data_IF_010434434878
#
_entry.id   IF_010434434878
#
_cell.length_a   1.000
_cell.length_b   1.000
_cell.length_c   1.000
_cell.angle_alpha   90.00
_cell.angle_beta   90.00
_cell.angle_gamma   90.00
#
_symmetry.space_group_name_H-M   'P 1'
#
loop_
_entity.id
_entity.type
_entity.pdbx_description
1 polymer ?
#
# COMPACT_ATOMS: atom_id res chain seq x y z
N UNK A 1 -7.20 -32.39 -9.33
CA UNK A 1 -6.37 -31.51 -9.26
C UNK A 1 -5.06 -31.62 -9.98
N UNK A 2 -4.27 -32.21 -9.68
CA UNK A 2 -2.61 -32.65 -10.50
C UNK A 2 -2.41 -32.29 -11.62
N UNK A 3 -4.00 -32.59 -12.50
CA UNK A 3 -4.14 -32.61 -14.12
C UNK A 3 -3.81 -31.24 -14.39
N UNK A 4 -4.86 -30.33 -13.91
CA UNK A 4 -4.84 -29.24 -14.49
C UNK A 4 -3.54 -28.43 -14.26
N UNK A 5 -3.10 -28.04 -12.60
CA UNK A 5 -1.90 -27.97 -12.46
C UNK A 5 -0.46 -27.63 -13.62
N UNK A 6 -0.43 -29.17 -13.86
CA UNK A 6 0.75 -29.59 -15.00
C UNK A 6 -0.03 -28.91 -16.17
N UNK A 7 -1.19 -29.03 -16.87
CA UNK A 7 -1.71 -27.80 -17.56
C UNK A 7 -1.30 -26.52 -17.62
N UNK A 8 -1.78 -25.95 -16.17
CA UNK A 8 -1.20 -24.39 -16.28
C UNK A 8 0.42 -24.14 -16.28
N UNK A 9 1.27 -25.34 -16.04
CA UNK A 9 2.47 -25.13 -15.70
C UNK A 9 3.27 -25.29 -16.75
N UNK A 10 2.25 -25.68 -17.92
CA UNK A 10 2.95 -25.48 -19.59
C UNK A 10 2.51 -24.82 -20.32
N UNK A 11 1.61 -24.05 -19.69
CA UNK A 11 1.15 -22.48 -20.36
C UNK A 11 1.53 -21.71 -19.74
N UNK A 12 2.59 -21.71 -18.62
CA UNK A 12 3.65 -20.25 -18.03
C UNK A 12 4.91 -20.49 -18.68
N UNK A 13 5.70 -21.97 -19.05
CA UNK A 13 6.39 -22.26 -19.85
C UNK A 13 6.04 -21.28 -21.35
N UNK A 14 5.55 -21.13 -22.10
CA UNK A 14 4.89 -20.42 -23.21
C UNK A 14 4.35 -19.22 -22.69
N UNK A 15 4.72 -18.77 -21.80
CA UNK A 15 4.11 -17.40 -21.24
C UNK A 15 3.23 -17.23 -21.23
N UNK A 16 1.94 -18.31 -21.14
CA UNK A 16 0.58 -17.73 -21.29
C UNK A 16 0.42 -17.89 -19.86
N UNK A 17 0.18 -16.73 -19.25
CA UNK A 17 -0.45 -16.71 -18.19
C UNK A 17 -2.13 -17.01 -17.77
N UNK A 18 -2.84 -16.87 -18.83
CA UNK A 18 -4.32 -16.88 -18.62
C UNK A 18 -4.58 -16.05 -18.52
N UNK A 19 -6.27 -15.75 -18.78
CA UNK A 19 -7.21 -14.56 -18.19
C UNK A 19 -7.09 -14.88 -17.06
N UNK A 20 -7.46 -13.22 -16.38
CA UNK A 20 -7.97 -12.65 -14.55
C UNK A 20 -8.78 -13.01 -14.89
N UNK A 21 -9.40 -13.90 -13.37
CA UNK A 21 -10.69 -14.01 -13.31
C UNK A 21 -11.80 -12.54 -12.70
N UNK A 22 -10.89 -11.34 -12.89
CA UNK A 22 -12.01 -10.01 -12.75
C UNK A 22 -12.74 -10.26 -13.83
N UNK A 23 -13.76 -8.93 -13.69
CA UNK A 23 -14.72 -8.81 -14.53
C UNK A 23 -14.67 -8.79 -16.07
N UNK A 24 -13.48 -7.98 -16.74
CA UNK A 24 -12.89 -7.61 -17.61
C UNK A 24 -12.31 -8.88 -18.48
N UNK A 25 -11.58 -10.06 -18.21
CA UNK A 25 -11.57 -11.52 -18.44
C UNK A 25 -10.34 -11.23 -19.75
N UNK A 26 -9.44 -10.41 -19.57
CA UNK A 26 -8.07 -10.07 -19.76
C UNK A 26 -7.27 -10.64 -19.78
N UNK A 27 -6.36 -10.79 -21.17
CA UNK A 27 -4.74 -11.75 -20.75
C UNK A 27 -3.88 -11.34 -19.22
N UNK A 28 -3.56 -12.07 -18.65
CA UNK A 28 -2.55 -11.10 -17.47
C UNK A 28 -1.40 -10.55 -17.70
N UNK A 29 -1.09 -11.29 -18.88
CA UNK A 29 0.29 -10.34 -19.66
C UNK A 29 -0.63 -9.62 -20.14
N UNK A 30 -1.51 -9.02 -20.97
CA UNK A 30 -1.69 -7.32 -21.13
C UNK A 30 -2.38 -6.89 -19.88
N UNK A 31 -2.70 -7.60 -18.65
CA UNK A 31 -3.26 -6.57 -17.69
C UNK A 31 -1.62 -5.89 -16.86
N UNK A 32 -0.33 -6.79 -17.38
CA UNK A 32 1.10 -6.28 -17.16
C UNK A 32 1.43 -5.57 -18.09
N UNK A 33 1.24 -5.69 -19.08
CA UNK A 33 1.98 -5.19 -20.35
C UNK A 33 1.55 -4.12 -21.14
N UNK A 34 0.23 -3.58 -20.87
CA UNK A 34 -0.94 -3.04 -21.05
C UNK A 34 0.00 -1.49 -21.40
N UNK A 35 0.43 -1.34 -22.60
CA UNK A 35 1.35 0.03 -22.90
C UNK A 35 0.48 0.48 -23.26
N UNK A 36 -0.98 0.54 -22.94
CA UNK A 36 -2.45 1.39 -23.35
C UNK A 36 -2.55 2.24 -22.04
N UNK A 37 -2.69 1.46 -20.80
CA UNK A 37 -2.72 2.15 -19.16
C UNK A 37 -1.40 3.01 -19.14
N UNK A 38 -1.56 4.46 -19.11
CA UNK A 38 0.07 4.83 -18.05
C UNK A 38 0.89 4.32 -17.28
N UNK A 39 1.50 4.64 -17.49
CA UNK A 39 3.05 3.57 -16.68
C UNK A 39 2.29 3.90 -15.33
N UNK A 40 2.12 4.94 -14.77
CA UNK A 40 1.46 5.06 -13.40
C UNK A 40 0.14 4.52 -12.96
N UNK A 41 -0.06 4.02 -13.96
CA UNK A 41 -1.61 2.68 -13.67
C UNK A 41 -1.17 1.60 -13.46
N UNK A 42 -0.11 1.00 -13.96
CA UNK A 42 0.27 -0.47 -13.97
C UNK A 42 0.57 -0.74 -12.54
N UNK A 43 -0.72 -1.66 -11.84
CA UNK A 43 -0.29 -2.61 -10.90
C UNK A 43 0.63 -2.09 -10.33
N UNK A 44 1.87 -3.10 -11.05
CA UNK A 44 3.46 -3.18 -10.19
C UNK A 44 3.80 -1.85 -10.56
N UNK A 45 3.95 -0.97 -10.78
CA UNK A 45 4.48 0.04 -10.05
C UNK A 45 3.19 0.83 -8.80
N UNK A 46 2.36 1.11 -8.92
CA UNK A 46 1.63 1.54 -7.67
C UNK A 46 2.11 0.65 -6.63
N UNK A 47 1.85 -0.73 -6.65
CA UNK A 47 2.84 -1.22 -5.87
C UNK A 47 4.42 -1.03 -5.51
N UNK A 48 4.98 -1.30 -6.05
CA UNK A 48 6.45 -0.73 -6.13
C UNK A 48 6.38 0.95 -5.35
N UNK A 49 5.53 1.70 -5.88
CA UNK A 49 5.72 3.49 -5.70
C UNK A 49 5.21 3.40 -4.28
N UNK A 50 3.93 3.02 -3.75
CA UNK A 50 3.45 2.38 -2.28
C UNK A 50 4.44 1.99 -1.30
N UNK A 51 5.36 0.97 -1.96
CA UNK A 51 6.47 0.33 -0.83
C UNK A 51 7.84 1.19 -0.87
N UNK A 52 7.96 1.61 -1.66
CA UNK A 52 10.02 2.79 -1.64
C UNK A 52 8.83 4.19 -1.36
N UNK A 53 7.91 4.49 -0.97
CA UNK A 53 7.42 6.05 -0.60
C UNK A 53 7.56 5.42 1.26
N UNK A 54 6.74 3.94 1.93
CA UNK A 54 6.54 3.22 2.91
C UNK A 54 7.98 3.10 3.41
N UNK A 55 8.65 2.29 3.06
CA UNK A 55 10.37 2.32 2.94
C UNK A 55 11.23 3.68 3.17
N UNK A 56 10.64 4.61 2.73
CA UNK A 56 11.30 5.93 2.66
C UNK A 56 11.14 6.58 4.23
N UNK A 57 9.79 6.65 4.30
CA UNK A 57 9.24 7.06 5.47
C UNK A 57 9.58 6.29 6.85
N UNK A 58 9.24 4.92 6.50
CA UNK A 58 10.36 4.41 7.64
C UNK A 58 11.33 4.45 8.47
N UNK A 59 12.80 4.51 7.24
CA UNK A 59 13.58 4.85 7.62
C UNK A 59 13.79 6.32 8.31
N UNK A 60 13.05 7.57 7.37
CA UNK A 60 13.65 9.05 8.19
C UNK A 60 12.57 8.77 9.82
N UNK A 61 11.77 7.98 9.59
CA UNK A 61 11.00 7.85 11.44
C UNK A 61 12.07 6.74 12.39
N UNK A 62 12.23 5.70 11.67
CA UNK A 62 12.56 4.90 12.81
C UNK A 62 13.93 5.11 13.22
N UNK A 63 14.73 5.30 12.07
CA UNK A 63 16.59 6.05 12.82
C UNK A 63 16.47 6.76 13.78
N UNK A 64 15.75 8.15 13.86
CA UNK A 64 16.23 9.06 14.54
C UNK A 64 15.39 8.22 16.27
N UNK A 65 14.35 7.96 16.01
CA UNK A 65 14.08 7.52 17.18
C UNK A 65 14.77 6.30 17.94
N UNK A 66 15.14 5.02 16.71
CA UNK A 66 16.51 4.45 17.45
C UNK A 66 17.26 4.54 17.55
N UNK A 67 17.93 5.86 17.31
CA UNK A 67 19.15 6.47 17.46
C UNK A 67 18.93 7.25 19.22
N UNK A 68 17.72 7.58 18.82
CA UNK A 68 17.54 8.75 20.45
C UNK A 68 17.71 8.13 21.71
N UNK A 69 16.73 6.81 21.48
CA UNK A 69 16.43 5.70 21.96
C UNK A 69 17.45 5.01 23.01
N UNK A 70 18.64 4.57 22.15
CA UNK A 70 19.69 4.11 22.23
C UNK A 70 20.90 5.34 23.36
N UNK A 71 20.79 6.23 22.37
CA UNK A 71 21.52 7.34 23.52
C UNK A 71 21.24 7.86 24.82
N UNK A 72 19.64 7.49 24.47
CA UNK A 72 18.98 7.92 26.12
C UNK A 72 18.72 6.28 26.91
N UNK A 73 19.34 5.46 26.97
CA UNK A 73 19.29 4.26 27.25
C UNK A 73 18.53 4.23 28.86
N UNK A 74 17.37 3.04 28.95
CA UNK A 74 17.03 3.05 30.36
C UNK A 74 16.11 4.54 30.96
N UNK A 75 16.40 5.83 29.98
CA UNK A 75 15.42 6.85 30.56
C UNK A 75 13.74 6.37 30.71
N UNK A 76 12.88 7.37 30.74
CA UNK A 76 11.85 7.44 30.75
C UNK A 76 11.02 7.53 29.51
N UNK A 77 12.22 8.30 28.38
CA UNK A 77 11.65 8.77 27.20
C UNK A 77 11.95 7.47 26.75
N UNK A 78 13.35 6.72 26.67
CA UNK A 78 13.32 5.12 26.19
C UNK A 78 12.19 4.04 26.23
N UNK A 79 12.00 4.16 27.62
CA UNK A 79 11.08 3.03 28.10
C UNK A 79 9.81 3.59 27.53
N UNK A 80 9.10 4.75 27.41
CA UNK A 80 8.17 4.93 26.35
C UNK A 80 8.11 4.69 25.49
N UNK A 81 9.30 5.33 24.24
CA UNK A 81 9.67 5.19 22.96
C UNK A 81 9.41 3.44 22.68
N UNK A 82 10.32 2.68 23.59
CA UNK A 82 9.77 1.47 23.74
C UNK A 82 8.27 0.66 23.28
N UNK A 83 8.21 0.61 24.27
CA UNK A 83 6.74 0.57 25.08
C UNK A 83 5.41 0.92 23.84
N UNK A 84 5.60 1.81 23.23
CA UNK A 84 5.24 2.39 22.08
C UNK A 84 5.37 1.74 20.34
N UNK A 85 6.52 1.43 20.37
CA UNK A 85 6.62 0.40 19.39
C UNK A 85 6.11 -0.88 19.78
N UNK A 86 6.46 -1.90 20.71
CA UNK A 86 5.71 -2.81 21.08
C UNK A 86 4.35 -2.86 21.40
N UNK A 87 3.67 -2.15 21.67
CA UNK A 87 2.16 -1.95 21.57
C UNK A 87 1.94 -2.21 19.71
N UNK A 88 2.11 -1.13 18.82
CA UNK A 88 2.04 -1.30 17.39
C UNK A 88 2.33 -2.57 16.90
N UNK A 89 3.42 -3.43 17.47
CA UNK A 89 3.74 -4.61 17.08
C UNK A 89 3.31 -5.73 17.36
N UNK A 90 2.61 -6.07 18.61
CA UNK A 90 1.29 -6.14 19.17
C UNK A 90 0.22 -6.91 18.80
N UNK A 91 0.26 -5.68 18.14
CA UNK A 91 -1.79 -5.11 17.58
C UNK A 91 -1.24 -6.09 16.09
N UNK A 92 -2.56 -6.84 15.62
CA UNK A 92 -3.03 -7.37 14.52
C UNK A 92 -2.62 -6.50 13.28
N UNK A 93 -2.04 -6.33 12.54
CA UNK A 93 -1.87 -5.61 11.51
C UNK A 93 -3.30 -4.93 10.88
N UNK A 94 -3.90 -5.88 10.00
CA UNK A 94 -5.06 -5.82 9.60
C UNK A 94 -6.03 -5.36 10.77
N UNK A 95 -6.20 -5.77 12.26
CA UNK A 95 -7.10 -5.12 13.07
C UNK A 95 -6.68 -2.90 12.85
N UNK A 96 -5.53 -2.84 12.79
CA UNK A 96 -5.06 -1.82 13.32
C UNK A 96 -5.44 -0.94 12.11
N UNK A 97 -5.38 -1.51 10.82
CA UNK A 97 -5.80 -1.03 9.52
C UNK A 97 -7.46 -0.39 9.58
N UNK A 98 -8.07 -1.55 9.94
CA UNK A 98 -9.04 -1.03 10.46
C UNK A 98 -9.73 0.31 11.18
N UNK A 99 -8.86 0.34 12.32
CA UNK A 99 -9.35 1.33 13.52
C UNK A 99 -8.83 2.44 12.64
N UNK A 100 -7.69 2.52 11.85
CA UNK A 100 -7.01 4.02 10.94
C UNK A 100 -8.07 4.42 10.28
N UNK A 101 -8.95 3.49 9.28
CA UNK A 101 -9.58 3.81 8.60
C UNK A 101 -10.93 4.27 8.78
N UNK A 102 -11.62 3.55 9.91
CA UNK A 102 -12.14 3.91 10.67
C UNK A 102 -12.50 6.03 11.41
N UNK A 103 -11.23 5.67 12.18
CA UNK A 103 -11.12 6.73 12.55
C UNK A 103 -10.72 7.79 11.46
N UNK A 104 -9.67 7.92 10.60
CA UNK A 104 -9.23 8.89 9.82
C UNK A 104 -10.76 8.90 8.58
N UNK A 105 -11.32 8.06 8.22
CA UNK A 105 -11.98 7.85 6.99
C UNK A 105 -13.38 8.11 7.54
N UNK A 106 -14.13 7.47 8.68
CA UNK A 106 -15.43 7.62 9.13
C UNK A 106 -15.74 8.63 9.56
N UNK A 107 -15.39 8.67 11.29
CA UNK A 107 -15.39 9.69 12.20
C UNK A 107 -15.10 11.23 11.37
N UNK A 108 -13.25 11.17 10.86
CA UNK A 108 -12.93 12.38 11.26
C UNK A 108 -13.31 12.98 9.42
N UNK A 109 -13.70 12.44 8.55
CA UNK A 109 -14.17 12.53 6.88
C UNK A 109 -12.24 12.81 6.40
N UNK A 110 -11.73 12.94 6.44
CA UNK A 110 -10.51 13.42 6.22
C UNK A 110 -9.78 12.40 4.91
N UNK A 111 -9.96 11.58 5.15
CA UNK A 111 -9.23 10.40 3.90
C UNK A 111 -9.51 9.50 3.31
N UNK A 112 -10.28 9.06 2.22
CA UNK A 112 -10.70 8.01 1.39
C UNK A 112 -10.69 6.87 2.01
N UNK A 113 -11.54 6.37 1.98
CA UNK A 113 -11.47 4.81 2.48
C UNK A 113 -11.22 3.88 1.04
N UNK A 114 -11.45 4.11 -0.16
CA UNK A 114 -11.54 3.64 -1.11
C UNK A 114 -11.29 3.87 -2.57
N UNK A 115 -10.88 3.12 -3.04
CA UNK A 115 -10.27 3.92 -4.49
C UNK A 115 -8.84 4.28 -5.07
N UNK A 116 -8.33 4.71 -5.95
CA UNK A 116 -6.93 5.18 -6.17
C UNK A 116 -7.08 6.56 -6.86
N UNK A 117 -8.41 6.98 -7.02
CA UNK A 117 -8.74 8.08 -7.20
C UNK A 117 -10.32 8.48 -7.17
N UNK A 118 -10.64 9.78 -6.61
CA UNK A 118 -12.41 10.29 -6.65
C UNK A 118 -12.90 9.97 -8.17
N UNK A 119 -13.81 10.07 -7.82
CA UNK A 119 -15.12 9.87 -9.12
C UNK A 119 -14.58 11.31 -10.00
N UNK A 120 -14.37 12.38 -8.97
CA UNK A 120 -14.44 13.73 -10.14
C UNK A 120 -12.39 14.34 -10.38
N UNK A 121 -11.75 13.17 -10.00
CA UNK A 121 -10.81 13.51 -10.69
C UNK A 121 -10.33 13.90 -11.76
N UNK A 122 -10.76 13.99 -12.91
CA UNK A 122 -10.43 13.95 -14.26
C UNK A 122 -11.12 15.54 -14.31
N UNK A 123 -12.20 16.43 -13.30
CA UNK A 123 -12.19 17.51 -13.97
C UNK A 123 -11.11 18.45 -12.34
N UNK A 124 -10.88 18.02 -11.87
CA UNK A 124 -9.74 18.56 -10.65
C UNK A 124 -8.30 19.00 -11.38
N UNK A 125 -8.34 20.66 -10.75
CA UNK A 125 -7.15 21.13 -11.19
C UNK A 125 -5.77 20.45 -10.67
N UNK A 126 -4.80 20.87 -10.93
CA UNK A 126 -3.80 20.24 -11.19
C UNK A 126 -3.17 19.79 -9.79
N UNK A 127 -3.21 20.67 -8.97
CA UNK A 127 -3.34 20.65 -7.73
C UNK A 127 -3.76 19.72 -6.37
N UNK A 128 -5.25 20.04 -7.26
CA UNK A 128 -5.98 18.55 -6.57
C UNK A 128 -5.83 17.59 -6.58
N UNK A 129 -5.33 17.33 -8.03
CA UNK A 129 -5.17 16.01 -8.27
C UNK A 129 -3.90 15.23 -7.30
N UNK A 130 -2.88 16.29 -7.50
CA UNK A 130 -1.83 15.52 -6.64
C UNK A 130 -2.32 15.31 -4.87
N UNK A 131 -3.07 16.63 -4.32
CA UNK A 131 -4.11 15.92 -2.72
C UNK A 131 -4.63 14.79 -2.96
N UNK A 132 -5.38 14.69 -4.26
CA UNK A 132 -6.48 13.61 -4.07
C UNK A 132 -5.32 12.40 -4.19
N UNK A 133 -4.80 12.34 -4.83
CA UNK A 133 -3.59 11.06 -5.15
C UNK A 133 -3.08 10.97 -3.90
N UNK A 134 -2.52 11.84 -3.21
CA UNK A 134 -1.78 11.74 -1.63
C UNK A 134 -2.82 11.47 -0.74
N UNK A 135 -3.87 12.19 -0.54
CA UNK A 135 -4.94 11.36 0.46
C UNK A 135 -5.23 10.08 0.21
N UNK A 136 -5.56 9.51 -0.89
CA UNK A 136 -6.08 7.94 -1.56
C UNK A 136 -4.41 6.88 -0.41
N UNK A 137 -3.14 7.41 -0.77
CA UNK A 137 -2.08 6.67 -0.50
C UNK A 137 -2.20 6.57 0.68
N UNK A 138 -2.47 7.62 1.63
CA UNK A 138 -2.00 7.76 2.87
C UNK A 138 -2.19 6.58 3.51
N UNK A 139 -3.45 6.27 3.91
CA UNK A 139 -3.91 5.01 4.45
C UNK A 139 -3.03 3.64 3.87
N UNK A 140 -2.96 3.16 2.63
CA UNK A 140 -2.32 1.95 2.23
C UNK A 140 -0.62 2.67 2.76
N UNK A 141 0.10 3.42 2.59
CA UNK A 141 0.96 3.75 3.08
C UNK A 141 1.35 3.34 4.60
N UNK A 142 0.41 3.79 5.24
CA UNK A 142 0.63 3.76 6.86
C UNK A 142 0.03 2.16 7.34
N UNK A 143 -0.22 1.37 6.34
CA UNK A 143 -0.88 -0.06 7.23
C UNK A 143 0.16 -0.61 6.21
N UNK A 144 0.59 -0.68 5.08
CA UNK A 144 1.73 -1.46 4.32
C UNK A 144 3.14 -1.39 5.05
N UNK A 145 3.03 -0.42 6.29
CA UNK A 145 4.36 -0.08 7.21
C UNK A 145 3.81 -1.64 8.72
#
# INVERSE_FOLDING_TARGET
>A
MIIQYGLWLKRIVKLDFGESFSTDRRPVIQKIWDKKQSLLDRRLFITLMINLITFAIILIIAIPIGVSSATHQNSLYDKLMTTTVFIGFAMPSFWLALLLMMFFGVYLGWLPISGLKSLNYDSLPLLGKIWDRASHLVIPVFISA
#
